data_IF_892017568070
#
_entry.id   IF_892017568070
#
_cell.length_a   1.000
_cell.length_b   1.000
_cell.length_c   1.000
_cell.angle_alpha   90.00
_cell.angle_beta   90.00
_cell.angle_gamma   90.00
#
_symmetry.space_group_name_H-M   'P 1'
#
loop_
_entity.id
_entity.type
_entity.pdbx_description
1 polymer ?
#
# COMPACT_ATOMS: atom_id res chain seq x y z
N UNK A 1 -26.19 -1.56 -34.23
CA UNK A 1 -25.30 -0.06 -34.77
C UNK A 1 -25.15 0.13 -33.40
N UNK A 2 -23.64 -0.36 -33.47
CA UNK A 2 -23.24 -0.43 -31.92
C UNK A 2 -21.83 -1.16 -31.81
N UNK A 3 -20.83 0.16 -32.98
CA UNK A 3 -19.62 -0.27 -33.64
C UNK A 3 -18.66 0.72 -33.52
N UNK A 4 -19.32 1.80 -32.56
CA UNK A 4 -18.30 3.47 -32.73
C UNK A 4 -17.59 3.46 -31.69
N UNK A 5 -17.58 2.73 -30.33
CA UNK A 5 -17.29 3.23 -28.91
C UNK A 5 -15.68 2.84 -28.62
N UNK A 6 -15.13 2.03 -30.01
CA UNK A 6 -13.84 1.59 -29.31
C UNK A 6 -12.66 2.79 -30.22
N UNK A 7 -12.67 3.56 -29.91
CA UNK A 7 -12.05 5.20 -30.41
C UNK A 7 -10.56 4.44 -29.65
N UNK A 8 -9.30 4.07 -30.94
CA UNK A 8 -8.09 4.15 -30.48
C UNK A 8 -7.64 5.76 -29.49
N UNK A 9 -8.34 6.22 -29.21
CA UNK A 9 -7.64 7.92 -29.01
C UNK A 9 -7.22 7.67 -27.05
N UNK A 10 -8.05 6.51 -26.96
CA UNK A 10 -8.12 5.92 -24.99
C UNK A 10 -6.50 4.65 -25.23
N UNK A 11 -5.72 4.62 -26.34
CA UNK A 11 -4.49 3.93 -26.35
C UNK A 11 -3.10 5.07 -26.55
N UNK A 12 -3.38 5.91 -27.15
CA UNK A 12 -2.48 6.69 -27.97
C UNK A 12 -2.27 7.76 -26.82
N UNK A 13 -3.42 8.34 -25.84
CA UNK A 13 -3.20 9.07 -24.45
C UNK A 13 -1.98 8.67 -23.49
N UNK A 14 -2.79 7.01 -23.06
CA UNK A 14 -2.28 5.96 -21.96
C UNK A 14 -0.99 6.05 -22.26
N UNK A 15 -0.02 6.05 -23.53
CA UNK A 15 0.96 5.52 -24.25
C UNK A 15 1.89 6.70 -24.07
N UNK A 16 0.99 8.00 -24.62
CA UNK A 16 2.01 9.21 -23.99
C UNK A 16 2.19 9.51 -22.75
N UNK A 17 1.22 9.17 -21.71
CA UNK A 17 1.41 9.33 -20.29
C UNK A 17 2.19 8.47 -19.85
N UNK A 18 2.09 7.18 -20.19
CA UNK A 18 3.01 6.30 -19.66
C UNK A 18 4.58 6.12 -20.45
N UNK A 19 4.72 6.70 -21.39
CA UNK A 19 5.76 6.79 -22.30
C UNK A 19 7.09 8.27 -21.23
N UNK A 20 6.21 9.25 -20.74
CA UNK A 20 6.81 9.94 -19.92
C UNK A 20 7.08 9.91 -18.47
N UNK A 21 6.41 8.83 -17.88
CA UNK A 21 6.72 8.07 -16.62
C UNK A 21 7.73 7.30 -16.61
N UNK A 22 8.67 8.11 -15.38
CA UNK A 22 9.98 8.00 -15.50
C UNK A 22 10.01 7.64 -13.78
N UNK A 23 8.91 7.09 -12.83
CA UNK A 23 9.09 6.79 -11.45
C UNK A 23 9.78 5.23 -11.74
N UNK A 24 10.90 5.34 -11.00
CA UNK A 24 11.17 4.24 -10.30
C UNK A 24 11.15 3.37 -8.87
N UNK A 25 10.64 2.41 -8.75
CA UNK A 25 10.17 2.14 -7.46
C UNK A 25 11.08 1.05 -6.77
N UNK A 26 11.30 1.07 -5.91
CA UNK A 26 12.13 -0.06 -4.91
C UNK A 26 11.20 -0.69 -3.98
N UNK A 27 11.03 -1.92 -3.54
CA UNK A 27 10.11 -3.03 -2.96
C UNK A 27 11.46 -2.92 -1.14
N UNK A 28 10.53 -2.45 -0.08
CA UNK A 28 11.03 -2.40 0.95
C UNK A 28 11.06 -3.84 1.62
N UNK A 29 10.47 -5.14 0.97
CA UNK A 29 10.04 -6.45 0.98
C UNK A 29 10.38 -7.29 -0.01
N UNK A 30 11.33 -7.05 -1.03
CA UNK A 30 12.01 -7.88 -1.78
C UNK A 30 12.79 -8.80 -0.87
N UNK A 31 12.36 -9.88 -0.39
CA UNK A 31 13.61 -10.51 0.09
C UNK A 31 13.80 -11.79 -1.09
N UNK A 32 14.93 -12.18 -1.20
CA UNK A 32 15.47 -13.00 -2.17
C UNK A 32 15.42 -14.21 -1.43
N UNK A 33 14.67 -15.20 -1.15
CA UNK A 33 13.84 -15.69 -0.22
C UNK A 33 15.10 -16.95 -0.48
N UNK A 34 16.05 -17.27 -0.73
CA UNK A 34 17.10 -18.63 -0.32
C UNK A 34 15.96 -19.59 0.46
N UNK A 35 15.62 -20.39 0.06
CA UNK A 35 15.26 -21.60 0.81
C UNK A 35 16.13 -22.82 1.50
N UNK A 36 16.97 -22.12 2.53
CA UNK A 36 17.81 -22.45 3.65
C UNK A 36 17.35 -23.11 4.43
N UNK A 37 16.92 -24.54 4.57
CA UNK A 37 16.63 -25.92 5.51
C UNK A 37 16.15 -24.53 6.63
N UNK A 38 15.00 -25.11 7.60
CA UNK A 38 14.69 -24.81 8.72
C UNK A 38 15.24 -24.03 9.64
N UNK A 39 14.26 -23.18 9.82
CA UNK A 39 14.11 -22.37 11.50
C UNK A 39 14.85 -20.61 11.40
N UNK A 40 16.06 -20.52 10.95
CA UNK A 40 16.24 -19.44 10.46
C UNK A 40 15.76 -18.16 9.67
N UNK A 41 15.19 -17.44 10.57
CA UNK A 41 14.48 -15.86 10.17
C UNK A 41 15.61 -15.26 9.96
N UNK A 42 16.71 -15.14 10.16
CA UNK A 42 18.16 -14.45 10.30
C UNK A 42 18.43 -14.43 8.14
N UNK A 43 18.56 -15.60 7.61
CA UNK A 43 18.95 -15.62 6.06
C UNK A 43 17.91 -15.50 5.85
N UNK A 44 16.70 -15.20 6.12
CA UNK A 44 15.81 -13.99 4.86
C UNK A 44 15.86 -12.89 5.18
N UNK A 45 16.65 -12.40 6.16
CA UNK A 45 16.66 -10.51 6.03
C UNK A 45 18.12 -10.52 5.37
N UNK A 46 18.91 -11.02 4.14
CA UNK A 46 19.35 -10.37 3.33
C UNK A 46 18.91 -9.45 2.60
N UNK A 47 19.12 -8.18 3.05
CA UNK A 47 18.81 -6.72 3.08
C UNK A 47 20.12 -6.58 1.85
N UNK A 48 20.41 -7.30 0.78
CA UNK A 48 21.08 -6.38 -0.80
C UNK A 48 20.07 -5.56 -0.92
N UNK A 49 20.81 -4.74 -1.87
CA UNK A 49 20.42 -3.59 -2.50
C UNK A 49 19.31 -3.58 -3.34
N UNK A 50 17.46 -3.58 -3.01
CA UNK A 50 16.55 -4.02 -4.24
C UNK A 50 16.78 -3.03 -5.25
N UNK A 51 16.67 -3.86 -6.25
CA UNK A 51 17.09 -3.54 -7.81
C UNK A 51 15.79 -2.54 -8.07
N UNK A 52 16.09 -1.49 -8.43
CA UNK A 52 15.31 -0.14 -8.91
C UNK A 52 14.13 -0.70 -9.88
N UNK A 53 12.80 -0.63 -10.16
CA UNK A 53 11.96 -1.44 -11.12
C UNK A 53 10.85 -0.15 -11.81
N UNK A 54 11.29 0.12 -12.82
CA UNK A 54 10.13 0.69 -13.49
C UNK A 54 8.99 0.21 -14.10
N UNK A 55 7.81 0.61 -14.31
CA UNK A 55 6.84 -0.22 -14.46
C UNK A 55 6.09 0.83 -15.76
N UNK A 56 5.14 0.05 -17.09
CA UNK A 56 5.45 0.82 -18.11
C UNK A 56 3.47 1.36 -17.83
N UNK A 57 3.24 -0.22 -16.87
CA UNK A 57 1.38 -0.11 -16.23
C UNK A 57 1.08 0.88 -15.27
N UNK A 58 0.37 1.31 -15.99
CA UNK A 58 -0.51 2.61 -14.77
C UNK A 58 -1.03 1.75 -14.08
N UNK A 59 -1.88 1.37 -14.31
CA UNK A 59 -2.98 0.87 -13.17
C UNK A 59 -1.89 -0.04 -11.71
N UNK A 60 -0.54 -0.03 -12.16
CA UNK A 60 0.43 -0.41 -11.27
C UNK A 60 1.02 0.94 -10.85
N UNK A 61 1.05 1.64 -11.17
CA UNK A 61 1.60 3.13 -10.64
C UNK A 61 0.67 3.65 -10.00
N UNK A 62 -0.27 3.45 -10.45
CA UNK A 62 -1.64 4.09 -9.58
C UNK A 62 -1.63 3.44 -8.19
N UNK A 63 -1.66 2.36 -8.41
CA UNK A 63 -1.49 1.27 -7.26
C UNK A 63 -0.39 1.54 -6.21
N UNK A 64 0.71 1.56 -6.47
CA UNK A 64 1.76 2.08 -6.02
C UNK A 64 1.42 3.42 -5.25
N UNK A 65 1.32 4.65 -5.34
CA UNK A 65 0.82 6.00 -5.31
C UNK A 65 -0.28 5.64 -4.01
N UNK A 66 -1.35 4.85 -4.36
CA UNK A 66 -2.40 4.79 -3.33
C UNK A 66 -1.89 4.07 -2.13
N UNK A 67 -1.07 3.08 -2.28
CA UNK A 67 -0.48 2.33 -1.34
C UNK A 67 0.95 2.85 -0.46
N UNK A 68 1.06 4.19 -1.23
CA UNK A 68 2.06 5.07 -0.26
C UNK A 68 0.99 6.22 0.32
N UNK A 69 0.25 6.80 -0.50
CA UNK A 69 -0.90 7.09 0.04
C UNK A 69 -1.66 6.90 1.51
N UNK A 70 -2.19 5.72 1.75
CA UNK A 70 -2.60 5.08 2.43
C UNK A 70 -1.66 4.90 3.78
N UNK A 71 0.02 4.33 3.66
CA UNK A 71 0.70 4.73 4.27
C UNK A 71 1.13 5.74 5.39
N UNK A 72 1.45 6.93 4.41
CA UNK A 72 1.41 8.12 4.83
C UNK A 72 -0.11 9.10 5.68
N UNK A 73 -1.16 8.54 5.12
CA UNK A 73 -2.63 8.83 6.40
C UNK A 73 -2.36 7.96 7.68
N UNK A 74 -1.51 6.75 7.62
CA UNK A 74 -1.54 6.03 8.88
C UNK A 74 -0.57 6.57 9.48
N UNK A 75 0.37 7.23 9.17
CA UNK A 75 1.21 7.71 9.92
C UNK A 75 0.92 8.91 10.58
N UNK A 76 0.21 9.76 9.52
CA UNK A 76 -0.17 10.97 9.71
C UNK A 76 -1.01 10.93 11.24
N UNK A 77 -2.02 9.71 11.08
CA UNK A 77 -2.97 9.10 11.84
C UNK A 77 -2.35 8.62 13.16
N UNK A 78 -1.06 8.46 13.56
CA UNK A 78 -0.39 8.27 14.49
C UNK A 78 0.43 9.11 15.20
N UNK A 79 0.63 9.85 14.88
CA UNK A 79 1.53 11.25 14.93
C UNK A 79 0.35 11.90 15.70
N UNK A 80 -0.98 11.95 15.00
CA UNK A 80 -1.74 12.77 15.64
C UNK A 80 -3.27 11.54 16.88
N UNK A 81 -2.74 10.91 17.14
CA UNK A 81 -3.46 9.96 18.57
C UNK A 81 -3.17 10.61 19.58
N UNK A 82 -1.94 10.94 19.66
CA UNK A 82 -1.81 11.79 21.28
C UNK A 82 -2.42 13.14 21.23
N UNK A 83 -2.36 13.71 20.14
CA UNK A 83 -2.65 15.62 19.98
C UNK A 83 -3.89 15.85 19.77
N UNK A 84 -4.42 14.91 18.72
CA UNK A 84 -5.54 15.08 18.35
C UNK A 84 -6.58 14.23 17.86
N UNK A 85 -7.60 13.57 18.95
CA UNK A 85 -8.28 12.03 18.78
C UNK A 85 -9.26 12.09 17.45
N UNK A 86 -9.95 13.41 17.36
CA UNK A 86 -10.73 13.31 16.09
C UNK A 86 -9.96 13.44 15.41
N UNK A 87 -9.10 14.27 14.97
CA UNK A 87 -8.24 14.33 13.31
C UNK A 87 -7.15 12.70 13.17
N UNK A 88 -7.08 12.38 14.04
CA UNK A 88 -6.49 11.08 14.16
C UNK A 88 -7.15 10.11 13.74
N UNK A 89 -8.62 9.80 14.14
CA UNK A 89 -9.42 8.90 13.70
C UNK A 89 -10.07 9.36 12.45
N UNK A 90 -9.74 10.30 12.10
CA UNK A 90 -10.26 10.74 10.75
C UNK A 90 -9.24 10.35 9.48
N UNK A 91 -7.60 10.68 9.77
CA UNK A 91 -7.11 10.19 9.25
C UNK A 91 -7.09 8.43 8.92
N UNK A 92 -7.21 7.34 10.16
CA UNK A 92 -7.22 6.23 10.25
C UNK A 92 -8.32 5.73 9.11
N UNK A 93 -9.59 6.93 9.15
CA UNK A 93 -10.71 6.33 8.20
C UNK A 93 -10.46 6.36 6.82
N UNK A 94 -9.25 7.42 6.58
CA UNK A 94 -9.54 7.69 4.83
C UNK A 94 -8.08 6.58 5.17
N UNK A 95 -7.35 6.29 5.77
CA UNK A 95 -6.22 5.19 5.57
C UNK A 95 -7.34 3.62 5.16
N UNK A 96 -8.37 3.72 5.34
CA UNK A 96 -8.81 2.88 5.03
C UNK A 96 -9.04 2.66 3.24
N UNK A 97 -8.40 3.58 2.44
CA UNK A 97 -7.93 3.00 1.21
C UNK A 97 -7.34 2.04 1.03
N UNK A 98 -6.49 1.13 2.09
CA UNK A 98 -5.97 0.19 1.97
C UNK A 98 -6.90 -0.86 1.49
N UNK A 99 -8.43 -0.75 1.45
CA UNK A 99 -9.30 -1.94 1.38
C UNK A 99 -9.68 -1.43 -0.26
N UNK A 100 -9.68 -0.48 -1.18
CA UNK A 100 -9.28 0.04 -2.39
C UNK A 100 -8.28 -0.67 -3.28
N UNK A 101 -7.31 -0.51 -2.37
CA UNK A 101 -5.85 -0.81 -2.46
C UNK A 101 -5.99 -2.57 -2.77
N UNK A 102 -6.71 -3.15 -2.08
CA UNK A 102 -6.62 -4.32 -1.89
C UNK A 102 -7.30 -4.69 -3.03
N UNK A 103 -8.17 -4.60 -3.92
CA UNK A 103 -9.14 -4.68 -4.60
C UNK A 103 -8.75 -4.83 -5.99
N UNK A 104 -8.13 -3.59 -6.36
CA UNK A 104 -7.54 -3.57 -7.56
C UNK A 104 -6.44 -4.53 -7.97
N UNK A 105 -7.24 -5.66 -9.17
CA UNK A 105 -6.14 -6.69 -9.36
C UNK A 105 -5.27 -6.64 -9.86
N UNK A 106 -3.87 -6.79 -9.40
CA UNK A 106 -2.93 -6.73 -10.28
C UNK A 106 -2.66 -8.02 -11.03
N UNK A 107 -3.42 -8.10 -12.40
CA UNK A 107 -3.57 -9.44 -13.00
C UNK A 107 -2.02 -9.86 -13.49
N UNK A 108 -1.23 -9.22 -13.59
CA UNK A 108 0.44 -9.75 -13.45
C UNK A 108 1.25 -9.64 -12.35
N UNK A 109 1.54 -10.84 -12.42
CA UNK A 109 2.10 -11.98 -11.43
C UNK A 109 3.43 -11.18 -11.23
N UNK A 110 4.05 -10.86 -12.32
CA UNK A 110 5.84 -10.47 -12.30
C UNK A 110 5.66 -8.87 -11.05
N UNK A 111 4.82 -8.24 -11.12
CA UNK A 111 4.59 -7.66 -10.26
C UNK A 111 4.60 -7.82 -8.64
N UNK A 112 3.79 -9.12 -8.40
CA UNK A 112 3.94 -9.69 -6.95
C UNK A 112 5.04 -9.73 -6.56
N UNK A 113 6.19 -10.85 -7.65
CA UNK A 113 7.17 -11.59 -6.69
C UNK A 113 7.69 -9.90 -6.59
N UNK A 114 7.98 -8.98 -7.31
CA UNK A 114 8.93 -7.68 -7.24
C UNK A 114 8.44 -6.70 -6.30
N UNK A 115 7.36 -7.26 -5.67
CA UNK A 115 6.39 -5.84 -5.37
C UNK A 115 5.58 -6.98 -3.78
N UNK A 116 5.88 -7.68 -3.41
CA UNK A 116 5.17 -8.44 -2.16
C UNK A 116 4.55 -7.76 -1.21
N UNK A 117 4.57 -6.44 -0.92
CA UNK A 117 3.67 -5.39 -0.20
C UNK A 117 2.76 -5.50 -0.75
N UNK A 118 2.36 -4.53 -2.21
CA UNK A 118 1.16 -4.87 -2.99
C UNK A 118 -0.28 -5.96 -3.03
N UNK A 119 0.58 -7.25 -2.06
CA UNK A 119 -0.01 -8.58 -2.18
C UNK A 119 -1.63 -8.19 -1.47
N UNK A 120 -2.55 -8.62 -1.92
CA UNK A 120 -3.91 -8.96 -1.15
C UNK A 120 -3.66 -9.13 0.09
N UNK A 121 -2.83 -9.96 0.92
CA UNK A 121 -2.97 -10.62 2.33
C UNK A 121 -2.10 -9.42 3.16
N UNK A 122 -1.20 -8.64 2.63
CA UNK A 122 -0.66 -7.63 3.24
C UNK A 122 -1.28 -6.53 3.05
N UNK A 123 -1.89 -5.79 1.85
CA UNK A 123 -3.07 -4.85 2.16
C UNK A 123 -4.11 -5.00 3.13
N UNK A 124 -4.84 -6.28 2.95
CA UNK A 124 -5.59 -6.35 3.68
C UNK A 124 -5.10 -6.66 5.90
N UNK A 125 -4.44 -6.73 5.63
CA UNK A 125 -3.42 -6.86 6.97
C UNK A 125 -3.29 -5.47 7.40
N UNK A 126 -2.87 -4.52 6.58
CA UNK A 126 -2.60 -3.33 7.20
C UNK A 126 -3.96 -2.77 7.11
N UNK A 127 -4.85 -2.63 6.43
CA UNK A 127 -6.24 -2.73 6.65
C UNK A 127 -6.79 -2.67 7.76
N UNK A 128 -6.85 -4.05 8.60
CA UNK A 128 -7.05 -3.73 9.89
C UNK A 128 -6.69 -3.82 10.72
N UNK A 129 -4.97 -3.54 10.67
CA UNK A 129 -4.23 -2.99 11.74
C UNK A 129 -4.27 -1.34 11.64
N UNK A 130 -4.90 -0.28 10.59
CA UNK A 130 -5.25 0.68 11.01
C UNK A 130 -6.76 0.90 11.84
N UNK A 131 -7.94 -0.25 11.17
CA UNK A 131 -9.15 -0.28 11.88
C UNK A 131 -8.70 -0.86 13.46
N UNK A 132 -8.08 -1.71 14.04
CA UNK A 132 -7.24 -1.53 15.32
C UNK A 132 -6.99 -0.41 16.08
N UNK A 133 -6.22 -0.04 15.42
CA UNK A 133 -5.38 1.49 15.59
C UNK A 133 -6.11 2.46 15.99
N UNK A 134 -7.60 2.28 15.17
CA UNK A 134 -8.38 3.75 15.14
C UNK A 134 -9.45 3.27 16.60
N UNK A 135 -9.89 1.95 17.07
CA UNK A 135 -10.87 1.52 17.87
C UNK A 135 -10.13 1.65 19.26
N UNK A 136 -8.70 1.73 19.22
CA UNK A 136 -8.08 1.54 20.72
C UNK A 136 -8.08 3.51 20.92
N UNK A 137 -8.26 4.37 20.02
CA UNK A 137 -8.36 5.66 20.50
C UNK A 137 -9.81 5.67 20.95
N UNK A 138 -9.66 5.47 21.85
CA UNK A 138 -11.14 6.00 22.83
C UNK A 138 -10.57 7.25 23.78
N UNK A 139 -11.64 8.24 24.17
CA UNK A 139 -11.76 9.25 24.94
C UNK A 139 -11.05 8.74 26.12
N UNK A 140 -10.23 8.82 26.71
CA UNK A 140 -9.99 8.97 28.62
C UNK A 140 -11.04 9.39 29.09
N UNK A 141 -11.89 7.94 29.59
CA UNK A 141 -12.51 8.50 30.49
C UNK A 141 -12.53 9.48 31.67
N UNK A 142 -12.51 11.05 31.71
CA UNK A 142 -12.60 11.54 33.00
C UNK A 142 -13.31 10.77 34.20
N UNK A 143 -12.26 10.06 34.54
CA UNK A 143 -13.62 9.31 35.97
C UNK A 143 -12.40 8.37 36.46
N UNK A 144 -11.17 7.84 36.35
CA UNK A 144 -10.30 6.93 37.92
C UNK A 144 -10.07 7.89 38.54
N UNK A 145 -11.06 7.60 39.68
CA UNK A 145 -9.99 7.54 40.96
C UNK A 145 -9.27 7.02 41.43
N UNK A 146 -8.22 6.78 41.65
CA UNK A 146 -6.69 6.22 42.11
C UNK A 146 -7.44 5.78 43.55
N UNK A 147 -7.59 4.63 43.75
CA UNK A 147 -7.27 3.79 44.90
C UNK A 147 -6.16 3.38 45.28
#
# INVERSE_FOLDING_TARGET
MIDHMNKPCNQEIRNRLTKNLKIRWSSGLNLDCKSSNGLSLASIFQLKSTPFFQSKDMLFELHMILFIYALKLREKAMVLASKDMVESTKAYREAGVFDYVCKIGLTDWSYIEKFPELTSPVCSSLKLICLAERQQIRPKRRGQVQF
#
